data_IF_881929609010
#
_entry.id   IF_881929609010
#
_cell.length_a   1.000
_cell.length_b   1.000
_cell.length_c   1.000
_cell.angle_alpha   90.00
_cell.angle_beta   90.00
_cell.angle_gamma   90.00
#
_symmetry.space_group_name_H-M   'P 1'
#
loop_
_entity.id
_entity.type
_entity.pdbx_description
1 polymer ?
#
# COMPACT_ATOMS: atom_id res chain seq x y z
N UNK A 1 4.72 0.16 12.70
CA UNK A 1 6.27 -1.34 12.17
C UNK A 1 5.18 -2.56 11.66
N UNK A 2 5.79 -2.97 10.35
CA UNK A 2 5.26 -3.86 9.82
C UNK A 2 5.69 -5.19 10.72
N UNK A 3 4.45 -5.85 11.17
CA UNK A 3 4.86 -7.27 12.14
C UNK A 3 4.25 -8.39 10.98
N UNK A 4 5.26 -9.26 11.17
CA UNK A 4 4.48 -10.97 10.66
C UNK A 4 3.70 -11.07 11.91
N UNK A 5 2.27 -11.85 10.90
CA UNK A 5 1.24 -12.19 12.00
C UNK A 5 1.26 -13.31 12.91
N UNK A 6 2.20 -14.51 12.16
CA UNK A 6 2.52 -15.53 12.72
C UNK A 6 3.46 -15.36 14.07
N UNK A 7 4.79 -15.14 13.60
CA UNK A 7 6.01 -14.95 14.68
C UNK A 7 6.49 -13.11 15.40
N UNK A 8 5.49 -12.67 14.88
CA UNK A 8 5.33 -11.22 15.25
C UNK A 8 6.90 -10.42 15.20
N UNK A 9 7.77 -11.09 14.12
CA UNK A 9 8.80 -10.68 13.56
C UNK A 9 8.52 -8.96 12.89
N UNK A 10 9.23 -8.24 13.12
CA UNK A 10 9.53 -6.77 12.41
C UNK A 10 10.03 -6.69 11.54
N UNK A 11 9.54 -6.73 10.60
CA UNK A 11 10.32 -6.46 8.77
C UNK A 11 11.08 -5.31 9.03
N UNK A 12 12.33 -5.01 8.50
CA UNK A 12 13.17 -4.28 8.40
C UNK A 12 12.48 -2.77 7.36
N UNK A 13 12.64 -1.59 7.07
CA UNK A 13 11.96 -0.19 6.30
C UNK A 13 12.18 -1.25 4.65
N UNK A 14 13.42 -1.81 4.36
CA UNK A 14 13.81 -1.97 3.15
C UNK A 14 12.78 -3.42 2.82
N UNK A 15 12.94 -4.55 4.01
CA UNK A 15 11.99 -5.61 3.55
C UNK A 15 10.66 -5.41 3.55
N UNK A 16 10.29 -4.69 4.02
CA UNK A 16 8.67 -4.28 3.73
C UNK A 16 8.37 -3.19 2.32
N UNK A 17 9.58 -2.60 1.98
CA UNK A 17 9.34 -1.90 0.81
C UNK A 17 8.53 -2.46 -0.17
N UNK A 18 9.52 -3.74 -0.46
CA UNK A 18 8.88 -4.40 -1.70
C UNK A 18 7.46 -4.64 -1.98
N UNK A 19 7.34 -5.45 -0.33
CA UNK A 19 5.48 -5.72 -0.64
C UNK A 19 4.60 -4.61 -1.16
N UNK A 20 4.68 -3.57 -1.49
CA UNK A 20 4.60 -2.20 -1.97
C UNK A 20 3.65 -2.25 -3.16
N UNK A 21 5.04 -3.06 -3.43
CA UNK A 21 5.07 -3.08 -5.36
C UNK A 21 4.45 -4.40 -5.54
N UNK A 22 4.74 -5.55 -4.56
CA UNK A 22 3.77 -6.49 -5.31
C UNK A 22 2.89 -7.07 -4.17
N UNK A 23 1.96 -5.93 -3.49
CA UNK A 23 0.86 -6.24 -2.86
C UNK A 23 -0.10 -7.42 -3.09
N UNK A 24 -0.02 -8.41 -4.24
CA UNK A 24 -0.56 -9.69 -4.43
C UNK A 24 0.46 -11.17 -4.69
N UNK A 25 1.37 -10.68 -4.61
CA UNK A 25 2.65 -11.95 -4.44
C UNK A 25 2.54 -11.90 -3.02
N UNK A 26 2.13 -12.89 -1.98
CA UNK A 26 2.67 -13.80 -0.54
C UNK A 26 4.11 -13.64 -0.79
N UNK A 27 4.51 -12.69 0.15
CA UNK A 27 6.19 -12.65 0.46
C UNK A 27 6.33 -13.99 2.07
N UNK A 28 7.42 -14.22 1.72
CA UNK A 28 7.42 -15.04 3.31
C UNK A 28 8.30 -14.66 3.89
N UNK A 29 8.05 -14.90 5.52
CA UNK A 29 8.95 -14.26 6.20
C UNK A 29 10.08 -15.09 6.34
N UNK A 30 11.45 -14.10 6.45
CA UNK A 30 12.42 -14.87 6.74
C UNK A 30 12.72 -15.64 7.79
N UNK A 31 11.92 -15.32 9.00
CA UNK A 31 12.13 -15.79 10.23
C UNK A 31 11.07 -16.99 10.73
N UNK A 32 9.93 -17.30 9.96
CA UNK A 32 9.00 -18.19 10.33
C UNK A 32 8.85 -18.92 8.91
N UNK A 33 9.51 -18.71 7.83
CA UNK A 33 8.96 -19.67 6.11
C UNK A 33 7.40 -19.42 5.96
N UNK A 34 6.79 -18.98 6.61
CA UNK A 34 5.27 -18.15 6.38
C UNK A 34 4.90 -17.30 5.75
N UNK A 35 4.26 -17.46 4.27
CA UNK A 35 3.36 -16.30 3.53
C UNK A 35 2.73 -15.89 4.13
N UNK A 36 3.01 -14.30 4.04
CA UNK A 36 2.32 -12.84 4.71
C UNK A 36 1.69 -12.35 3.49
N UNK A 37 0.65 -11.83 3.38
CA UNK A 37 -0.15 -11.00 2.94
C UNK A 37 -0.69 -10.07 3.40
N UNK A 38 -0.80 -9.18 2.63
CA UNK A 38 -2.07 -7.60 2.61
C UNK A 38 -2.85 -8.38 3.53
N UNK A 39 -3.87 -7.49 5.00
CA UNK A 39 -4.77 -7.68 4.76
C UNK A 39 -5.67 -6.67 3.72
N UNK A 40 -7.18 -7.60 3.97
CA UNK A 40 -8.19 -7.01 3.34
C UNK A 40 -8.50 -5.56 3.48
N UNK A 41 -8.28 -5.23 4.86
CA UNK A 41 -9.00 -3.80 5.60
C UNK A 41 -7.29 -2.94 4.47
N UNK A 42 -6.27 -3.41 4.52
CA UNK A 42 -5.12 -2.57 3.13
C UNK A 42 -5.40 -2.53 2.35
N UNK A 43 -5.89 -3.57 1.41
CA UNK A 43 -6.08 -3.40 -0.11
C UNK A 43 -7.79 -2.73 -0.08
N UNK A 44 -8.35 -2.43 1.03
CA UNK A 44 -9.76 -1.83 0.80
C UNK A 44 -9.00 -0.09 0.84
N UNK A 45 -8.14 -0.17 2.02
CA UNK A 45 -7.68 1.12 1.86
C UNK A 45 -6.81 1.73 1.04
N UNK A 46 -5.93 1.32 0.28
CA UNK A 46 -5.15 1.22 -0.88
C UNK A 46 -6.38 1.29 -2.03
N UNK A 47 -7.73 0.82 -2.14
CA UNK A 47 -8.38 1.16 -3.28
C UNK A 47 -9.19 2.76 -3.15
N UNK A 48 -9.78 2.52 -1.84
CA UNK A 48 -10.44 3.94 -1.61
C UNK A 48 -9.44 5.24 -1.62
N UNK A 49 -8.13 4.81 -1.68
CA UNK A 49 -7.33 6.18 -1.59
C UNK A 49 -6.95 6.33 -3.24
N UNK A 50 -6.86 5.49 -3.96
CA UNK A 50 -7.08 5.38 -5.51
C UNK A 50 -8.36 5.91 -5.83
N UNK A 51 -9.30 6.04 -5.37
CA UNK A 51 -10.83 6.53 -5.84
C UNK A 51 -11.18 7.76 -5.30
N UNK A 52 -10.02 8.69 -3.87
CA UNK A 52 -9.97 9.89 -3.64
C UNK A 52 -9.07 10.00 -4.67
N UNK A 53 -8.25 9.44 -5.07
CA UNK A 53 -6.96 10.33 -5.67
C UNK A 53 -7.74 10.81 -7.41
N UNK A 54 -8.54 9.70 -7.92
CA UNK A 54 -9.04 9.95 -9.18
C UNK A 54 -10.14 11.24 -9.07
N UNK A 55 -11.25 11.44 -8.04
CA UNK A 55 -12.03 12.13 -7.63
C UNK A 55 -11.48 13.81 -7.49
N UNK A 56 -9.48 13.80 -7.23
CA UNK A 56 -8.82 14.76 -6.93
C UNK A 56 -8.74 15.76 -8.07
N UNK A 57 -8.24 14.39 -9.07
CA UNK A 57 -7.77 14.59 -10.70
C UNK A 57 -9.05 15.07 -11.42
N UNK A 58 -10.12 14.40 -11.11
CA UNK A 58 -10.99 14.74 -12.10
C UNK A 58 -11.63 16.53 -11.91
N UNK A 59 -11.43 16.65 -10.27
CA UNK A 59 -11.68 17.92 -9.78
C UNK A 59 -10.84 18.92 -9.97
N UNK A 60 -9.57 18.73 -10.16
CA UNK A 60 -8.96 20.10 -10.55
C UNK A 60 -8.46 19.95 -12.42
N UNK A 61 -8.48 18.79 -13.05
CA UNK A 61 -9.25 19.45 -14.52
C UNK A 61 -9.83 20.04 -14.27
N UNK A 62 -11.52 20.01 -13.54
CA UNK A 62 -12.10 21.15 -13.61
C UNK A 62 -12.08 22.49 -13.40
N UNK A 63 -11.17 22.66 -12.37
CA UNK A 63 -10.14 23.93 -12.43
C UNK A 63 -9.40 24.71 -13.21
N UNK A 64 -9.59 23.96 -14.41
CA UNK A 64 -8.41 24.24 -15.32
C UNK A 64 -6.55 24.55 -14.90
N UNK A 65 -6.28 23.94 -14.41
CA UNK A 65 -4.77 23.06 -13.52
C UNK A 65 -4.00 22.62 -14.42
N UNK A 66 -3.00 23.22 -14.91
CA UNK A 66 -1.72 22.34 -15.98
C UNK A 66 -1.73 21.05 -15.75
N UNK A 67 -1.72 20.38 -16.57
CA UNK A 67 -1.63 18.17 -16.37
C UNK A 67 -0.15 18.39 -15.67
N UNK A 68 0.84 19.33 -16.10
CA UNK A 68 2.24 19.25 -14.96
C UNK A 68 1.85 18.89 -13.87
N UNK A 69 0.97 19.91 -13.09
CA UNK A 69 1.34 19.97 -11.70
C UNK A 69 -0.29 18.76 -11.32
N UNK A 70 -1.04 18.22 -11.77
CA UNK A 70 -1.50 17.13 -11.92
C UNK A 70 -0.83 15.57 -11.42
N UNK A 71 -0.33 15.73 -12.45
CA UNK A 71 0.67 14.57 -12.88
C UNK A 71 1.98 14.27 -11.55
N UNK A 72 2.40 15.67 -11.00
CA UNK A 72 3.33 16.08 -10.44
C UNK A 72 2.86 15.91 -8.79
N UNK A 73 1.79 16.30 -8.32
CA UNK A 73 0.79 16.22 -7.24
C UNK A 73 0.33 14.32 -6.86
N UNK A 74 0.16 13.29 -8.16
CA UNK A 74 -0.38 12.26 -7.92
C UNK A 74 0.89 11.57 -7.69
N UNK A 75 2.34 11.76 -8.38
CA UNK A 75 3.58 11.45 -7.66
C UNK A 75 3.93 11.14 -6.78
N UNK A 76 3.63 12.91 -6.12
CA UNK A 76 3.85 12.71 -4.47
C UNK A 76 3.28 11.99 -3.33
N UNK A 77 1.80 11.76 -3.75
CA UNK A 77 0.44 10.88 -3.12
C UNK A 77 1.13 9.63 -3.48
N UNK A 78 1.09 9.03 -4.88
CA UNK A 78 1.65 7.55 -4.62
C UNK A 78 3.24 6.80 -4.12
N UNK A 79 3.93 8.52 -3.67
CA UNK A 79 5.25 7.94 -3.38
C UNK A 79 5.06 7.85 -2.31
N UNK A 80 4.90 8.83 -1.36
CA UNK A 80 3.86 8.81 -0.08
C UNK A 80 3.27 7.48 -0.04
N UNK A 81 2.20 7.11 -0.28
CA UNK A 81 1.44 6.03 -0.44
C UNK A 81 2.50 4.64 0.09
N UNK A 82 3.81 4.82 -0.82
CA UNK A 82 4.54 3.14 -1.31
C UNK A 82 5.86 3.42 0.33
N UNK A 83 6.01 4.84 0.96
CA UNK A 83 7.09 5.21 1.88
C UNK A 83 6.34 5.21 3.29
N UNK A 84 5.04 5.27 3.12
CA UNK A 84 4.19 5.44 4.76
C UNK A 84 3.51 3.66 4.53
N UNK A 85 3.28 2.90 3.62
CA UNK A 85 2.61 1.28 3.45
C UNK A 85 3.47 0.61 4.69
N UNK A 86 4.64 0.86 4.60
CA UNK A 86 5.03 0.07 6.30
C UNK A 86 5.30 0.75 7.57
N UNK A 87 4.28 1.49 7.61
CA UNK A 87 3.50 2.09 8.93
C UNK A 87 2.33 1.70 9.16
N UNK A 88 1.74 1.70 7.75
CA UNK A 88 -0.20 1.73 8.03
C UNK A 88 -0.94 0.16 7.93
N UNK A 89 -0.39 -0.54 6.99
CA UNK A 89 -0.43 -1.71 7.03
C UNK A 89 -0.47 -2.71 7.65
N UNK A 90 -0.80 -3.74 8.06
CA UNK A 90 -0.60 -5.11 9.17
C UNK A 90 -0.88 -6.18 7.85
N UNK A 91 0.20 -7.09 7.98
CA UNK A 91 0.06 -8.58 7.60
C UNK A 91 -0.92 -9.67 7.88
N UNK A 92 -1.02 -10.30 7.20
CA UNK A 92 -2.36 -11.47 7.58
C UNK A 92 -1.61 -12.88 6.78
N UNK A 93 -1.56 -13.86 8.07
CA UNK A 93 -1.23 -15.66 7.19
C UNK A 93 -1.79 -15.77 6.25
N UNK A 94 -2.96 -15.02 6.04
CA UNK A 94 -4.72 -15.98 5.35
C UNK A 94 -4.69 -14.44 3.64
N UNK A 95 -4.45 -14.96 3.01
CA UNK A 95 -5.08 -14.03 1.73
C UNK A 95 -6.88 -13.64 2.34
N UNK A 96 -6.88 -12.95 2.93
CA UNK A 96 -8.31 -12.54 3.29
C UNK A 96 -9.23 -11.67 2.19
N UNK A 97 -10.32 -12.33 1.99
CA UNK A 97 -11.16 -12.06 1.04
C UNK A 97 -11.73 -10.57 0.81
N UNK A 98 -11.57 -10.00 -0.58
CA UNK A 98 -12.08 -8.58 -0.46
C UNK A 98 -13.29 -8.53 -0.47
N UNK A 99 -13.92 -9.46 0.16
CA UNK A 99 -15.80 -10.01 0.04
C UNK A 99 -16.12 -9.77 0.88
#
# INVERSE_FOLDING_TARGET
MLTCANCQYEFKYKEALPFSWKSRVGHQCPSCGETQYYTASSRKRSFNITIVAFIVIVFLNAVDVPFMWIVALAGIIIAAMILLSPFIYKLSNEEEPMW
#
